data_IF_203430935604
#
_entry.id   IF_203430935604
#
_cell.length_a   1.000
_cell.length_b   1.000
_cell.length_c   1.000
_cell.angle_alpha   90.00
_cell.angle_beta   90.00
_cell.angle_gamma   90.00
#
_symmetry.space_group_name_H-M   'P 1'
#
loop_
_entity.id
_entity.type
_entity.pdbx_description
1 polymer ?
#
# COMPACT_ATOMS: atom_id res chain seq x y z
N UNK A 1 12.01 -25.04 -7.67
CA UNK A 1 11.76 -23.86 -7.34
C UNK A 1 12.95 -23.14 -6.73
N UNK A 2 13.14 -22.35 -7.88
CA UNK A 2 15.22 -21.79 -7.99
C UNK A 2 15.15 -21.07 -6.71
N UNK A 3 16.14 -21.22 -5.97
CA UNK A 3 17.23 -20.72 -4.71
C UNK A 3 16.76 -19.03 -4.77
N UNK A 4 16.05 -18.74 -4.23
CA UNK A 4 15.09 -17.45 -3.62
C UNK A 4 16.77 -16.60 -3.14
N UNK A 5 17.50 -17.66 -2.81
CA UNK A 5 19.28 -16.83 -1.92
C UNK A 5 20.40 -16.58 -2.54
N UNK A 6 19.88 -17.10 -3.76
CA UNK A 6 20.85 -16.66 -4.90
C UNK A 6 20.93 -16.48 -6.02
N UNK A 7 20.02 -15.65 -7.32
CA UNK A 7 20.84 -14.92 -8.43
C UNK A 7 22.00 -14.63 -8.03
N UNK A 8 22.15 -14.72 -9.26
CA UNK A 8 24.17 -14.22 -9.50
C UNK A 8 24.69 -13.16 -8.85
N UNK A 9 25.92 -13.49 -8.34
CA UNK A 9 26.05 -12.85 -7.06
C UNK A 9 27.09 -11.85 -7.02
N UNK A 10 26.03 -10.72 -7.58
CA UNK A 10 26.40 -9.17 -7.40
C UNK A 10 25.04 -8.23 -7.06
N UNK A 11 23.84 -8.73 -6.93
CA UNK A 11 22.58 -7.92 -6.85
C UNK A 11 21.65 -8.20 -5.72
N UNK A 12 22.36 -8.89 -4.28
CA UNK A 12 21.63 -9.07 -2.98
C UNK A 12 22.85 -9.00 -1.89
N UNK A 13 22.04 -8.15 -1.20
CA UNK A 13 23.19 -8.05 -0.24
C UNK A 13 22.05 -8.49 0.88
N UNK A 14 22.73 -9.57 2.16
CA UNK A 14 21.41 -10.10 2.78
C UNK A 14 22.70 -10.67 3.86
N UNK A 15 23.02 -9.72 4.86
CA UNK A 15 23.62 -10.32 6.15
C UNK A 15 22.93 -11.35 6.34
N UNK A 16 23.53 -11.86 7.57
CA UNK A 16 22.87 -13.28 8.55
C UNK A 16 21.93 -12.07 9.68
N UNK A 17 21.09 -12.50 10.23
CA UNK A 17 20.04 -11.95 11.18
C UNK A 17 20.85 -11.78 12.31
N UNK A 18 20.53 -10.43 12.53
CA UNK A 18 21.13 -9.71 14.18
C UNK A 18 20.20 -10.52 15.02
N UNK A 19 20.62 -10.85 16.15
CA UNK A 19 19.66 -11.28 17.50
C UNK A 19 20.01 -10.54 18.12
N UNK A 20 18.42 -9.68 19.41
CA UNK A 20 19.25 -9.59 20.36
C UNK A 20 18.14 -10.26 21.58
N UNK A 21 18.84 -11.51 22.26
CA UNK A 21 18.05 -12.12 23.44
C UNK A 21 17.43 -10.63 24.37
N UNK A 22 16.38 -10.89 24.93
CA UNK A 22 15.60 -9.94 26.04
C UNK A 22 15.09 -11.35 26.95
N UNK A 23 16.30 -11.74 27.69
CA UNK A 23 16.28 -13.21 28.61
C UNK A 23 15.18 -12.83 29.75
N UNK A 24 15.12 -11.16 30.63
CA UNK A 24 13.87 -11.27 31.46
C UNK A 24 12.63 -11.79 31.00
N UNK A 25 12.57 -11.55 29.52
CA UNK A 25 10.84 -11.48 28.94
C UNK A 25 10.81 -12.68 27.99
N UNK A 26 11.48 -13.70 28.14
CA UNK A 26 11.69 -14.95 27.48
C UNK A 26 11.55 -14.46 25.90
N UNK A 27 12.05 -13.20 25.54
CA UNK A 27 11.77 -13.16 24.06
C UNK A 27 13.12 -12.86 23.03
N UNK A 28 13.23 -12.61 21.97
CA UNK A 28 13.96 -11.97 21.21
C UNK A 28 13.81 -10.41 20.61
N UNK A 29 14.67 -9.90 20.09
CA UNK A 29 14.62 -8.50 18.96
C UNK A 29 15.24 -8.96 17.51
N UNK A 30 14.96 -9.75 16.97
CA UNK A 30 15.63 -10.38 15.40
C UNK A 30 15.79 -8.71 14.09
N UNK A 31 16.60 -8.55 13.75
CA UNK A 31 17.07 -7.64 13.06
C UNK A 31 17.57 -8.21 11.27
N UNK A 32 16.93 -7.73 10.22
CA UNK A 32 16.81 -8.85 9.11
C UNK A 32 17.02 -7.83 8.06
N UNK A 33 18.32 -6.98 7.56
CA UNK A 33 18.78 -6.27 6.56
C UNK A 33 19.04 -6.86 5.43
N UNK A 34 18.38 -6.32 4.49
CA UNK A 34 18.57 -6.19 3.01
C UNK A 34 18.89 -5.15 2.01
N UNK A 35 19.80 -5.49 0.77
CA UNK A 35 19.92 -4.52 -0.07
C UNK A 35 19.70 -5.47 -1.50
N UNK A 36 19.02 -4.96 -2.49
CA UNK A 36 18.37 -5.99 -3.84
C UNK A 36 18.69 -4.65 -4.81
N UNK A 37 20.50 -4.69 -5.36
CA UNK A 37 20.89 -3.77 -6.13
C UNK A 37 19.87 -3.63 -7.36
N UNK A 38 19.51 -4.68 -7.87
CA UNK A 38 18.63 -4.15 -9.55
C UNK A 38 17.42 -4.05 -9.19
N UNK A 39 16.76 -4.23 -8.32
CA UNK A 39 15.83 -3.11 -7.60
C UNK A 39 15.77 -1.87 -6.76
N UNK A 40 16.74 -1.72 -6.54
CA UNK A 40 16.95 -0.36 -5.85
C UNK A 40 16.05 -0.47 -4.34
N UNK A 41 16.39 -1.91 -4.05
CA UNK A 41 15.44 -2.11 -2.67
C UNK A 41 16.76 -2.18 -1.60
N UNK A 42 16.28 -1.09 -0.44
CA UNK A 42 17.13 -1.05 0.71
C UNK A 42 16.25 -1.19 1.86
N UNK A 43 15.83 -2.37 2.51
CA UNK A 43 15.35 -2.50 3.90
C UNK A 43 15.61 -2.98 5.15
N UNK A 44 15.27 -2.89 5.89
CA UNK A 44 15.25 -4.09 7.25
C UNK A 44 14.02 -4.64 7.95
N UNK A 45 13.69 -5.86 8.31
CA UNK A 45 12.92 -6.21 9.10
C UNK A 45 13.44 -6.28 10.47
N UNK A 46 12.35 -5.89 11.55
CA UNK A 46 12.79 -6.10 12.47
C UNK A 46 11.62 -6.93 13.29
N UNK A 47 11.87 -7.98 14.13
CA UNK A 47 10.95 -8.67 14.54
C UNK A 47 11.16 -8.86 15.58
N UNK A 48 10.03 -8.82 16.78
CA UNK A 48 9.96 -9.38 18.05
C UNK A 48 9.30 -10.55 18.41
N UNK A 49 9.86 -11.56 19.04
CA UNK A 49 9.32 -12.75 19.75
C UNK A 49 9.57 -12.91 20.68
N UNK A 50 8.13 -13.01 21.49
CA UNK A 50 7.94 -13.53 23.11
C UNK A 50 7.36 -14.54 23.46
N UNK A 51 7.74 -15.58 23.89
CA UNK A 51 6.90 -16.36 24.58
C UNK A 51 5.97 -16.18 25.49
N UNK A 52 4.59 -16.26 25.27
CA UNK A 52 3.69 -15.86 26.01
C UNK A 52 2.87 -16.76 26.40
N UNK A 53 2.46 -16.26 28.01
CA UNK A 53 1.07 -17.22 28.45
C UNK A 53 0.14 -17.82 27.51
N UNK A 54 -0.30 -18.64 27.89
CA UNK A 54 -1.56 -19.13 27.67
C UNK A 54 -2.84 -18.54 28.08
N UNK A 55 -3.92 -18.18 26.92
CA UNK A 55 -4.62 -17.01 27.06
C UNK A 55 -4.24 -15.55 27.10
N UNK A 56 -3.00 -15.00 27.11
CA UNK A 56 -2.88 -13.78 26.17
C UNK A 56 -3.03 -13.31 25.03
N UNK A 57 -4.06 -12.19 24.86
CA UNK A 57 -4.64 -11.62 24.43
C UNK A 57 -3.49 -10.91 22.78
N UNK A 58 -2.05 -11.07 22.96
CA UNK A 58 -0.66 -10.37 22.36
C UNK A 58 -0.66 -11.91 21.82
N UNK A 59 -0.12 -10.87 19.89
CA UNK A 59 0.75 -12.09 19.16
C UNK A 59 1.73 -12.63 19.53
N UNK A 60 2.81 -13.50 19.83
CA UNK A 60 3.87 -14.10 20.05
C UNK A 60 4.77 -13.56 19.16
N UNK A 61 4.48 -13.17 18.04
CA UNK A 61 5.29 -12.68 17.19
C UNK A 61 4.67 -10.89 16.69
N UNK A 62 5.84 -10.26 16.87
CA UNK A 62 4.93 -8.57 15.81
C UNK A 62 6.43 -8.44 14.78
N UNK A 63 6.27 -7.53 14.27
CA UNK A 63 6.93 -6.95 12.96
C UNK A 63 6.95 -6.30 12.34
N UNK A 64 7.81 -5.69 11.78
CA UNK A 64 8.28 -4.12 10.90
C UNK A 64 8.89 -4.09 9.97
N UNK A 65 8.56 -3.67 8.58
CA UNK A 65 9.74 -3.75 7.64
C UNK A 65 9.89 -1.99 7.21
N UNK A 66 11.19 -1.73 7.45
CA UNK A 66 11.80 -0.45 7.14
C UNK A 66 12.21 -0.49 6.09
N UNK A 67 11.81 0.21 4.79
CA UNK A 67 11.95 0.89 3.56
C UNK A 67 12.88 1.86 3.89
N UNK A 68 14.85 1.85 3.26
CA UNK A 68 14.86 2.97 3.12
C UNK A 68 15.55 3.73 1.70
N UNK A 69 15.59 4.39 1.59
CA UNK A 69 15.99 5.27 0.39
C UNK A 69 17.46 4.76 -0.20
N UNK A 70 17.97 4.07 -1.36
CA UNK A 70 19.43 3.29 -1.15
C UNK A 70 20.14 4.43 -0.95
N UNK A 71 20.13 5.31 -1.91
CA UNK A 71 21.77 6.61 -2.09
C UNK A 71 21.49 7.73 -1.03
N UNK A 72 20.82 7.51 -0.28
CA UNK A 72 20.25 9.15 0.77
C UNK A 72 19.71 8.55 2.07
N UNK A 73 19.95 7.31 2.58
CA UNK A 73 19.23 6.78 3.71
C UNK A 73 18.58 6.90 4.21
N UNK A 74 17.78 7.66 4.20
CA UNK A 74 16.37 8.26 4.88
C UNK A 74 15.59 7.30 4.57
N UNK A 75 14.67 6.81 5.83
CA UNK A 75 13.69 5.58 6.05
C UNK A 75 12.70 6.63 5.10
N UNK A 76 11.87 5.66 3.87
CA UNK A 76 10.66 6.01 2.88
C UNK A 76 9.97 5.27 4.11
N UNK A 77 9.15 6.67 4.78
CA UNK A 77 7.95 6.25 5.29
C UNK A 77 7.01 6.64 5.34
N UNK A 78 6.09 6.13 5.11
CA UNK A 78 4.68 6.02 4.95
C UNK A 78 4.18 7.41 5.13
N UNK A 79 3.92 8.66 3.42
CA UNK A 79 3.74 10.01 3.71
C UNK A 79 2.30 10.23 3.72
N UNK A 80 2.03 10.73 4.59
CA UNK A 80 0.19 11.26 4.70
C UNK A 80 0.15 12.73 4.71
N UNK A 81 -0.74 12.60 3.85
CA UNK A 81 -1.51 14.02 3.78
C UNK A 81 -2.86 14.32 3.99
N UNK A 82 -3.66 14.95 4.68
CA UNK A 82 -4.80 15.08 5.09
C UNK A 82 -5.64 16.59 4.99
N UNK A 83 -6.27 17.36 4.28
CA UNK A 83 -6.38 18.67 4.55
C UNK A 83 -7.13 19.18 6.17
N UNK A 84 -7.53 18.04 6.97
CA UNK A 84 -7.33 18.47 8.20
C UNK A 84 -5.77 17.80 9.19
N UNK A 85 -5.30 18.92 8.87
CA UNK A 85 -3.90 18.23 9.89
C UNK A 85 -3.92 17.82 10.89
N UNK A 86 -4.85 18.08 11.93
CA UNK A 86 -5.24 17.57 12.85
C UNK A 86 -5.63 15.81 12.87
N UNK A 87 -6.00 15.30 11.90
CA UNK A 87 -6.47 14.02 11.05
C UNK A 87 -5.35 13.28 10.75
N UNK A 88 -4.28 13.78 10.20
CA UNK A 88 -3.43 12.87 9.70
C UNK A 88 -2.80 12.98 10.99
N UNK A 89 -2.30 13.98 11.95
CA UNK A 89 -1.51 13.43 13.33
C UNK A 89 -1.68 12.74 14.27
N UNK A 90 -3.38 12.36 14.18
CA UNK A 90 -4.10 11.35 14.79
C UNK A 90 -3.96 10.31 13.90
N UNK A 91 -4.20 9.96 13.27
CA UNK A 91 -3.45 8.91 12.08
C UNK A 91 -2.10 8.15 12.56
N UNK A 92 -1.04 9.37 12.44
CA UNK A 92 0.69 9.06 13.15
C UNK A 92 0.24 8.38 14.33
N UNK A 93 -0.41 9.16 15.61
CA UNK A 93 -0.36 8.25 16.42
C UNK A 93 -1.40 7.07 16.37
N UNK A 94 -2.36 7.20 16.01
CA UNK A 94 -2.43 5.42 16.26
C UNK A 94 -1.80 4.59 15.41
N UNK A 95 -1.17 4.86 14.73
CA UNK A 95 -0.12 3.52 13.91
C UNK A 95 0.81 3.31 14.32
N UNK A 96 1.60 4.51 15.73
CA UNK A 96 2.72 3.92 16.23
C UNK A 96 3.83 3.79 15.38
N UNK A 97 3.85 4.01 13.78
CA UNK A 97 5.18 4.04 12.76
C UNK A 97 5.72 4.74 12.43
N UNK A 98 6.80 4.88 11.51
CA UNK A 98 7.38 5.75 10.92
C UNK A 98 6.31 6.71 9.84
N UNK A 99 5.66 7.22 10.04
CA UNK A 99 4.88 8.23 9.26
C UNK A 99 5.30 9.76 9.13
N UNK A 100 4.96 10.00 7.96
CA UNK A 100 5.73 11.35 8.10
C UNK A 100 4.56 12.51 7.41
N UNK A 101 3.93 13.23 8.65
CA UNK A 101 2.86 14.19 7.94
C UNK A 101 3.34 15.14 7.09
N UNK A 102 2.88 15.21 6.21
CA UNK A 102 3.18 16.63 5.11
C UNK A 102 2.59 17.20 5.19
N UNK A 103 2.64 18.65 4.51
CA UNK A 103 2.50 20.09 4.16
C UNK A 103 1.15 20.08 3.08
N UNK A 104 1.85 19.30 2.27
CA UNK A 104 0.74 18.75 0.59
C UNK A 104 0.41 17.82 0.17
N UNK A 105 -0.06 17.90 -0.98
CA UNK A 105 -0.52 16.87 -1.76
C UNK A 105 0.95 16.31 -2.25
N UNK A 106 1.63 17.25 -3.04
CA UNK A 106 2.55 17.38 -3.74
C UNK A 106 3.97 16.83 -2.89
N UNK A 107 3.93 17.11 -1.92
CA UNK A 107 5.06 16.71 -1.13
C UNK A 107 4.47 15.46 -0.55
N UNK A 108 3.50 14.96 -0.28
CA UNK A 108 3.34 13.31 0.20
C UNK A 108 3.79 12.45 -1.42
N UNK A 109 3.48 12.81 -2.29
CA UNK A 109 3.68 12.05 -3.48
C UNK A 109 4.69 12.21 -4.35
N UNK A 110 5.97 12.86 -4.22
CA UNK A 110 6.75 13.34 -4.93
C UNK A 110 7.61 12.16 -4.69
N UNK A 111 7.78 11.17 -5.66
CA UNK A 111 8.90 9.85 -5.56
C UNK A 111 8.49 9.05 -5.08
N UNK A 112 6.86 9.08 -4.71
CA UNK A 112 6.45 7.90 -3.98
C UNK A 112 5.74 6.73 -5.10
N UNK A 113 6.35 5.49 -4.57
CA UNK A 113 6.03 4.42 -5.53
C UNK A 113 4.65 3.81 -5.19
N UNK A 114 4.03 3.65 -4.43
CA UNK A 114 2.89 3.20 -4.19
C UNK A 114 1.90 4.74 -3.70
N UNK A 115 0.49 5.27 -4.16
CA UNK A 115 -0.23 6.21 -3.42
C UNK A 115 -1.68 5.90 -3.08
N UNK A 116 -1.97 6.19 -2.44
CA UNK A 116 -3.08 5.65 -1.72
C UNK A 116 -4.06 6.86 -1.65
N UNK A 117 -5.54 7.52 -2.53
CA UNK A 117 -6.29 8.56 -2.24
C UNK A 117 -7.67 7.96 -1.95
N UNK A 118 -7.80 8.60 -0.28
CA UNK A 118 -8.82 8.65 0.39
C UNK A 118 -9.58 9.61 0.70
N UNK A 119 -9.93 10.49 -0.11
CA UNK A 119 -10.70 11.36 0.24
C UNK A 119 -11.80 11.67 -0.11
N UNK A 120 -12.47 12.72 0.47
CA UNK A 120 -14.11 12.68 0.05
C UNK A 120 -13.94 14.23 -0.49
N UNK A 121 -12.89 14.62 -1.64
CA UNK A 121 -12.78 16.06 -2.60
C UNK A 121 -13.54 15.75 -3.64
N UNK A 122 -14.47 16.50 -3.97
CA UNK A 122 -14.64 16.60 -5.30
C UNK A 122 -14.53 17.54 -6.35
N UNK A 123 -12.95 17.99 -6.56
CA UNK A 123 -12.17 18.29 -7.31
C UNK A 123 -10.72 17.40 -7.50
N UNK A 124 -9.71 17.52 -8.30
CA UNK A 124 -8.60 16.67 -8.43
C UNK A 124 -7.64 17.60 -7.11
N UNK A 125 -6.87 16.52 -6.50
CA UNK A 125 -6.34 16.90 -5.61
C UNK A 125 -4.85 15.92 -6.18
N UNK A 126 -4.70 15.41 -6.67
CA UNK A 126 -3.85 14.27 -7.10
C UNK A 126 -3.58 14.70 -8.95
N UNK A 127 -2.40 15.34 -9.07
CA UNK A 127 -2.03 15.43 -10.38
C UNK A 127 -0.95 14.72 -11.20
N UNK A 128 -1.07 14.44 -11.99
CA UNK A 128 0.13 13.50 -13.36
C UNK A 128 1.21 14.12 -12.99
N UNK A 129 1.34 15.40 -12.71
CA UNK A 129 2.93 15.96 -12.97
C UNK A 129 3.54 15.50 -11.45
N UNK A 130 3.12 15.37 -10.51
CA UNK A 130 3.58 15.18 -9.56
C UNK A 130 3.95 13.80 -9.18
N UNK A 131 3.57 12.74 -10.04
CA UNK A 131 3.18 11.16 -10.20
C UNK A 131 4.92 10.44 -10.49
N UNK A 132 5.31 10.20 -9.56
CA UNK A 132 6.80 9.30 -10.18
C UNK A 132 6.10 8.50 -11.08
N UNK A 133 6.60 8.19 -12.49
CA UNK A 133 6.77 6.80 -13.50
C UNK A 133 6.87 5.66 -12.93
N UNK A 134 5.72 5.03 -13.61
CA UNK A 134 5.74 3.37 -12.88
C UNK A 134 5.02 3.68 -11.41
N UNK A 135 4.81 4.46 -10.99
CA UNK A 135 4.15 4.68 -9.84
C UNK A 135 2.41 3.85 -9.80
N UNK A 136 2.29 2.98 -8.65
CA UNK A 136 1.25 2.51 -8.72
C UNK A 136 0.05 3.70 -7.76
N UNK A 137 -1.02 3.74 -8.05
CA UNK A 137 -2.40 4.52 -6.95
C UNK A 137 -3.50 4.14 -6.98
N UNK A 138 -3.60 3.71 -5.63
CA UNK A 138 -4.87 2.81 -5.85
C UNK A 138 -5.90 3.84 -4.75
N UNK A 139 -7.24 4.59 -5.91
CA UNK A 139 -7.70 5.75 -5.88
C UNK A 139 -8.93 5.39 -5.50
N UNK A 140 -9.37 4.93 -3.83
CA UNK A 140 -10.51 4.94 -3.33
C UNK A 140 -11.98 5.72 -3.13
N UNK A 141 -11.32 7.22 -2.88
CA UNK A 141 -12.47 8.16 -2.83
C UNK A 141 -12.74 8.68 -4.33
N UNK A 142 -13.91 9.84 -4.17
CA UNK A 142 -14.59 10.17 -5.80
C UNK A 142 -15.35 8.62 -6.04
N UNK A 143 -16.25 8.58 -4.92
CA UNK A 143 -17.54 7.71 -5.61
C UNK A 143 -18.51 8.10 -5.84
N UNK A 144 -18.78 9.57 -6.39
CA UNK A 144 -19.51 9.84 -7.01
C UNK A 144 -19.43 10.88 -8.66
N UNK A 145 -20.35 10.87 -9.66
CA UNK A 145 -20.14 10.85 -11.19
C UNK A 145 -19.58 12.44 -11.07
N UNK A 146 -19.80 13.35 -10.49
CA UNK A 146 -19.28 14.44 -10.05
C UNK A 146 -18.23 14.92 -9.04
N UNK A 147 -17.25 13.80 -8.41
CA UNK A 147 -16.50 13.88 -7.70
C UNK A 147 -15.20 13.56 -8.42
N UNK A 148 -14.33 14.34 -8.08
CA UNK A 148 -12.84 13.46 -8.51
C UNK A 148 -11.48 13.51 -7.33
N UNK A 149 -10.58 12.81 -7.54
CA UNK A 149 -9.70 12.93 -6.72
C UNK A 149 -8.32 12.98 -7.55
N UNK A 150 -8.32 12.78 -8.64
CA UNK A 150 -7.07 12.60 -10.00
C UNK A 150 -7.59 13.64 -11.07
N UNK A 151 -6.59 13.81 -11.35
CA UNK A 151 -6.91 14.61 -12.91
C UNK A 151 -6.23 14.14 -14.07
N UNK A 152 -7.11 14.68 -15.17
CA UNK A 152 -6.41 14.35 -16.17
C UNK A 152 -5.90 13.55 -17.40
N UNK A 153 -4.71 14.29 -16.24
CA UNK A 153 -3.25 13.78 -16.84
C UNK A 153 -3.17 12.66 -16.64
N UNK A 154 -3.14 12.50 -15.10
CA UNK A 154 -2.64 11.28 -14.68
C UNK A 154 -3.82 10.40 -15.22
N UNK A 155 -5.32 10.39 -15.33
CA UNK A 155 -6.08 9.36 -15.93
C UNK A 155 -6.05 9.56 -16.92
N UNK A 156 -5.51 10.16 -18.29
CA UNK A 156 -5.53 9.39 -19.29
C UNK A 156 -4.18 8.38 -19.52
N UNK A 157 -2.78 9.02 -18.95
CA UNK A 157 -1.65 8.23 -19.25
C UNK A 157 -1.38 7.21 -18.34
N UNK A 158 -2.45 6.75 -17.11
CA UNK A 158 -1.98 5.46 -16.63
C UNK A 158 -2.87 4.45 -16.98
N UNK A 159 -2.00 3.41 -17.02
CA UNK A 159 -3.13 1.88 -17.28
C UNK A 159 -4.11 1.99 -16.10
N UNK A 160 -5.72 1.83 -16.34
CA UNK A 160 -6.42 2.00 -15.27
C UNK A 160 -7.03 0.72 -15.22
N UNK A 161 -7.17 0.06 -14.05
CA UNK A 161 -7.96 -1.06 -13.69
C UNK A 161 -9.09 -0.37 -12.77
N UNK A 162 -10.12 -1.11 -12.57
CA UNK A 162 -10.95 -1.06 -11.93
C UNK A 162 -11.71 -2.26 -11.04
N UNK A 163 -12.72 -2.31 -10.28
CA UNK A 163 -13.32 -3.17 -9.22
C UNK A 163 -14.22 -3.72 -10.25
N UNK A 164 -15.21 -2.98 -10.60
CA UNK A 164 -16.28 -3.22 -12.00
C UNK A 164 -16.28 -2.19 -12.91
N UNK A 165 -16.07 -2.46 -13.97
CA UNK A 165 -16.62 -1.30 -15.08
C UNK A 165 -17.82 -0.61 -15.19
N UNK A 166 -19.10 -1.44 -14.90
CA UNK A 166 -20.33 -0.96 -14.75
C UNK A 166 -20.27 -0.09 -13.46
N UNK A 167 -19.58 0.04 -12.50
CA UNK A 167 -19.63 0.34 -11.51
C UNK A 167 -18.44 1.80 -11.60
N UNK A 168 -17.81 1.50 -12.20
CA UNK A 168 -16.91 2.73 -12.37
C UNK A 168 -17.07 4.22 -13.79
N UNK A 169 -17.96 3.30 -14.62
CA UNK A 169 -18.46 3.92 -15.63
C UNK A 169 -20.00 4.59 -15.22
N UNK A 170 -20.12 4.50 -14.13
CA UNK A 170 -22.02 4.79 -13.46
C UNK A 170 -21.47 5.64 -12.50
N UNK A 171 -20.56 5.52 -11.61
CA UNK A 171 -20.49 6.55 -10.15
C UNK A 171 -18.80 6.88 -10.38
N UNK A 172 -17.83 6.81 -10.98
CA UNK A 172 -16.85 7.37 -11.08
C UNK A 172 -16.48 8.84 -11.60
N UNK A 173 -16.61 9.77 -10.83
CA UNK A 173 -16.47 11.07 -12.07
C UNK A 173 -15.14 11.41 -12.57
N UNK A 174 -13.98 10.13 -11.31
CA UNK A 174 -12.67 10.56 -11.97
C UNK A 174 -12.56 9.61 -13.64
N UNK A 175 -13.39 8.68 -13.87
CA UNK A 175 -13.53 7.68 -14.91
C UNK A 175 -14.47 8.26 -16.13
N UNK A 176 -15.54 9.02 -15.44
CA UNK A 176 -16.57 9.55 -16.62
C UNK A 176 -15.83 10.54 -17.06
N UNK A 177 -15.77 11.87 -16.20
CA UNK A 177 -15.28 13.06 -16.45
C UNK A 177 -13.89 13.28 -17.26
N UNK A 178 -12.89 12.12 -16.98
CA UNK A 178 -11.54 12.21 -17.98
C UNK A 178 -11.77 11.54 -19.14
N UNK A 179 -12.87 10.58 -19.03
CA UNK A 179 -12.80 9.83 -20.00
C UNK A 179 -11.58 8.97 -20.24
N UNK A 180 -11.33 8.62 -19.24
CA UNK A 180 -10.07 7.40 -19.47
C UNK A 180 -10.48 6.25 -20.03
N UNK A 181 -9.44 5.57 -20.48
CA UNK A 181 -9.56 4.37 -21.16
C UNK A 181 -10.02 2.98 -19.99
N UNK A 182 -10.59 2.57 -19.44
CA UNK A 182 -10.29 1.25 -18.48
C UNK A 182 -9.39 -0.45 -19.38
N UNK A 183 -8.75 -0.29 -18.77
CA UNK A 183 -7.29 -1.63 -19.28
C UNK A 183 -8.36 -2.94 -18.53
N UNK A 184 -8.07 -3.11 -17.15
CA UNK A 184 -8.74 -4.51 -16.88
C UNK A 184 -9.80 -4.03 -15.97
N UNK A 185 -10.93 -5.19 -15.48
CA UNK A 185 -10.86 -5.27 -14.09
C UNK A 185 -10.18 -5.95 -13.15
N UNK A 186 -9.50 -5.68 -11.38
CA UNK A 186 -9.28 -6.41 -10.99
C UNK A 186 -9.38 -7.94 -11.06
N UNK A 187 -10.64 -8.70 -10.96
CA UNK A 187 -10.52 -10.08 -11.29
C UNK A 187 -10.30 -10.19 -12.39
N UNK A 188 -9.85 -10.22 -13.84
CA UNK A 188 -9.23 -10.25 -14.72
C UNK A 188 -8.21 -10.44 -14.45
N UNK A 189 -7.66 -9.66 -14.13
CA UNK A 189 -5.37 -9.63 -13.36
C UNK A 189 -5.59 -11.04 -12.65
N UNK A 190 -6.55 -10.82 -11.33
CA UNK A 190 -6.67 -11.79 -10.81
C UNK A 190 -6.16 -13.09 -10.95
N UNK A 191 -7.08 -13.50 -11.97
CA UNK A 191 -7.56 -14.41 -12.87
C UNK A 191 -6.50 -14.97 -13.72
N UNK A 192 -5.49 -14.42 -14.43
CA UNK A 192 -3.85 -14.22 -14.89
C UNK A 192 -4.87 -13.99 -16.62
N UNK A 193 -6.37 -13.62 -16.78
CA UNK A 193 -7.01 -13.13 -17.67
C UNK A 193 -6.32 -11.84 -18.63
N UNK A 194 -6.14 -11.22 -17.80
CA UNK A 194 -5.07 -9.92 -18.45
C UNK A 194 -3.97 -9.37 -17.32
N UNK A 195 -2.69 -9.05 -18.08
CA UNK A 195 -1.39 -8.96 -17.64
C UNK A 195 -1.68 -7.64 -16.41
N UNK A 196 -0.64 -7.44 -15.53
CA UNK A 196 -0.41 -6.53 -15.00
C UNK A 196 0.70 -5.75 -15.04
N UNK A 197 0.57 -4.55 -15.57
CA UNK A 197 1.78 -3.45 -15.58
C UNK A 197 2.67 -3.08 -14.93
N UNK A 198 2.93 -3.47 -14.03
CA UNK A 198 3.94 -2.91 -12.98
C UNK A 198 5.03 -2.35 -13.84
N UNK A 199 5.23 -2.46 -14.73
CA UNK A 199 6.41 -1.11 -15.18
C UNK A 199 5.83 -0.14 -15.45
N UNK A 200 4.63 0.37 -15.79
CA UNK A 200 3.87 1.44 -16.13
C UNK A 200 2.98 2.15 -14.58
N UNK A 201 3.04 3.25 -14.71
CA UNK A 201 1.67 4.39 -14.17
C UNK A 201 0.84 3.49 -13.79
N UNK A 202 -0.06 2.96 -12.94
CA UNK A 202 -1.10 2.28 -12.78
C UNK A 202 -2.07 2.95 -11.65
N UNK A 203 -3.14 2.53 -12.09
CA UNK A 203 -4.41 3.67 -11.39
C UNK A 203 -5.12 2.67 -11.23
N UNK A 204 -5.45 2.14 -10.07
CA UNK A 204 -6.71 0.94 -8.79
C UNK A 204 -7.31 1.91 -8.84
N UNK A 205 -8.99 1.97 -9.80
CA UNK A 205 -9.74 3.12 -9.39
C UNK A 205 -11.13 1.82 -8.86
N UNK A 206 -11.01 2.09 -7.01
CA UNK A 206 -12.27 1.52 -6.31
C UNK A 206 -13.54 2.01 -6.02
N UNK A 207 -14.51 1.94 -6.22
CA UNK A 207 -15.97 2.18 -5.68
C UNK A 207 -16.47 1.28 -4.52
N UNK A 208 -16.11 -0.23 -4.49
CA UNK A 208 -16.63 -0.60 -3.68
C UNK A 208 -17.70 -1.72 -4.30
N UNK A 209 -17.35 -2.84 -4.01
CA UNK A 209 -18.43 -4.12 -4.55
C UNK A 209 -19.18 -5.07 -3.80
N UNK A 210 -20.41 -5.11 -3.67
CA UNK A 210 -21.16 -5.44 -2.88
C UNK A 210 -20.73 -7.68 -2.41
N UNK A 211 -20.21 -7.78 -2.97
CA UNK A 211 -19.46 -9.06 -3.01
C UNK A 211 -17.96 -9.11 -1.80
N UNK A 212 -17.39 -7.89 -1.92
CA UNK A 212 -16.08 -7.86 -0.90
C UNK A 212 -16.85 -7.68 0.54
N UNK A 213 -18.07 -7.14 0.63
CA UNK A 213 -18.81 -7.01 2.20
C UNK A 213 -19.32 -8.47 2.57
N UNK A 214 -19.94 -8.98 1.17
CA UNK A 214 -20.53 -10.52 1.43
C UNK A 214 -19.39 -11.57 2.42
N UNK A 215 -18.80 -11.99 1.34
CA UNK A 215 -17.71 -12.52 1.68
C UNK A 215 -17.00 -12.11 3.44
N UNK A 216 -16.65 -10.87 3.44
CA UNK A 216 -16.40 -10.24 5.00
C UNK A 216 -17.21 -10.92 6.09
N UNK A 217 -18.31 -10.60 5.94
CA UNK A 217 -19.58 -10.86 6.82
C UNK A 217 -19.38 -12.42 6.65
N UNK A 218 -19.42 -13.34 5.86
CA UNK A 218 -19.70 -14.57 6.22
C UNK A 218 -18.61 -15.16 7.33
N UNK A 219 -17.25 -14.81 6.53
CA UNK A 219 -15.60 -15.00 7.35
C UNK A 219 -15.92 -14.87 8.98
N UNK A 220 -16.28 -13.45 9.16
CA UNK A 220 -16.98 -13.28 10.51
C UNK A 220 -17.58 -13.51 11.54
N UNK A 221 -18.89 -14.37 10.84
CA UNK A 221 -20.04 -15.35 10.81
C UNK A 221 -19.40 -16.81 11.34
N UNK A 222 -18.08 -17.18 10.57
CA UNK A 222 -17.67 -18.00 10.79
C UNK A 222 -16.96 -18.69 11.63
N UNK A 223 -16.19 -17.24 12.14
CA UNK A 223 -15.42 -16.83 13.27
C UNK A 223 -16.21 -16.86 14.12
N UNK A 224 -17.03 -16.30 14.57
CA UNK A 224 -18.00 -16.44 15.58
C UNK A 224 -18.34 -17.68 16.03
N UNK A 225 -18.69 -18.83 15.30
CA UNK A 225 -19.80 -20.33 15.23
C UNK A 225 -18.63 -20.75 15.75
N UNK A 226 -16.94 -20.76 15.04
CA UNK A 226 -16.01 -21.47 16.04
C UNK A 226 -15.69 -21.23 17.03
N UNK A 227 -15.55 -20.31 17.62
CA UNK A 227 -15.51 -19.61 19.10
C UNK A 227 -16.34 -19.87 20.72
N UNK A 228 -17.48 -20.88 19.63
CA UNK A 228 -18.38 -21.36 20.75
C UNK A 228 -18.47 -23.07 20.66
#
# INVERSE_FOLDING_TARGET
MGKFSKRDSSEIIQPVRSVVPIQPYNGFLGVMPSYVAADGILCTKMVTFYQRAEGSSLPSTQATVLLFHPERGHITAVRIWSRRREMAQQFVNDLQGPVRVCSSVKEAVMGADVIVTATGASQPILFGEWVKPGAHIAAVGACRPDWRELDDVLMREAVVYVDSREGATAESGDIILSGAHIFAELGEVINGSFPAQREKTTVFKSLGMGIQDAVSAKLVLEKLKSEH
#
